data_IF_232428354204
#
_entry.id   IF_232428354204
#
_cell.length_a   1.000
_cell.length_b   1.000
_cell.length_c   1.000
_cell.angle_alpha   90.00
_cell.angle_beta   90.00
_cell.angle_gamma   90.00
#
_symmetry.space_group_name_H-M   'P 1'
#
loop_
_entity.id
_entity.type
_entity.pdbx_description
1 polymer ?
#
# COMPACT_ATOMS: atom_id res chain seq x y z
N UNK A 1 -34.84 13.60 28.65
CA UNK A 1 -35.18 12.98 27.66
C UNK A 1 -33.66 12.22 26.73
N UNK A 2 -33.02 11.25 27.61
CA UNK A 2 -31.57 11.07 27.08
C UNK A 2 -31.26 9.77 25.97
N UNK A 3 -30.96 10.09 24.89
CA UNK A 3 -31.29 9.08 23.65
C UNK A 3 -30.37 7.88 23.93
N UNK A 4 -30.91 6.90 24.28
CA UNK A 4 -30.83 5.57 24.20
C UNK A 4 -29.84 5.22 22.83
N UNK A 5 -28.72 5.78 22.64
CA UNK A 5 -27.32 5.41 21.66
C UNK A 5 -27.04 4.81 22.82
N UNK A 6 -26.82 3.02 22.22
CA UNK A 6 -25.42 2.63 23.32
C UNK A 6 -24.40 2.81 22.31
N UNK A 7 -23.15 3.13 23.08
CA UNK A 7 -21.84 2.89 22.55
C UNK A 7 -20.84 2.25 21.37
N UNK A 8 -21.87 1.48 20.93
CA UNK A 8 -21.31 1.43 19.19
C UNK A 8 -20.54 2.30 18.70
N UNK A 9 -19.38 3.20 19.47
CA UNK A 9 -18.65 3.74 18.57
C UNK A 9 -17.20 3.17 18.15
N UNK A 10 -16.49 3.60 17.11
CA UNK A 10 -16.53 2.86 15.56
C UNK A 10 -15.26 1.64 15.39
N UNK A 11 -14.42 1.50 16.58
CA UNK A 11 -13.64 0.15 16.44
C UNK A 11 -13.39 -0.72 17.84
N UNK A 12 -13.89 -1.90 17.52
CA UNK A 12 -13.97 -3.42 18.43
C UNK A 12 -12.60 -3.85 18.20
N UNK A 13 -12.10 -3.17 19.21
CA UNK A 13 -10.77 -3.87 19.57
C UNK A 13 -10.44 -5.05 20.41
N UNK A 14 -11.94 -5.44 21.24
CA UNK A 14 -11.42 -6.50 22.19
C UNK A 14 -12.67 -7.38 21.86
N UNK A 15 -13.25 -7.99 23.27
CA UNK A 15 -14.52 -9.26 22.69
C UNK A 15 -15.42 -9.15 22.02
N UNK A 16 -16.04 -7.12 21.50
CA UNK A 16 -16.44 -7.53 20.82
C UNK A 16 -17.21 -8.04 19.49
N UNK A 17 -15.28 -7.80 18.90
CA UNK A 17 -14.74 -8.36 17.74
C UNK A 17 -15.34 -10.27 17.18
N UNK A 18 -14.95 -10.24 18.83
CA UNK A 18 -15.11 -11.72 18.77
C UNK A 18 -16.71 -12.27 18.85
N UNK A 19 -17.54 -11.52 19.18
CA UNK A 19 -19.30 -11.91 19.77
C UNK A 19 -19.37 -11.33 18.14
N UNK A 20 -19.00 -10.49 17.79
CA UNK A 20 -19.30 -9.96 15.80
C UNK A 20 -18.69 -11.74 15.29
N UNK A 21 -17.83 -11.83 15.30
CA UNK A 21 -17.09 -12.79 14.64
C UNK A 21 -18.26 -14.14 14.85
N UNK A 22 -18.51 -14.38 15.94
CA UNK A 22 -19.13 -15.25 16.72
C UNK A 22 -20.76 -15.31 15.93
N UNK A 23 -21.66 -14.76 16.10
CA UNK A 23 -23.03 -14.02 15.07
C UNK A 23 -22.91 -14.67 13.89
N UNK A 24 -21.51 -13.79 13.24
CA UNK A 24 -21.14 -14.30 11.95
C UNK A 24 -21.63 -15.70 11.58
N UNK A 25 -20.25 -16.05 12.18
CA UNK A 25 -20.21 -17.71 12.49
C UNK A 25 -21.27 -18.40 12.74
N UNK A 26 -22.03 -18.09 13.63
CA UNK A 26 -23.43 -18.58 13.73
C UNK A 26 -24.42 -18.77 12.33
N UNK A 27 -24.90 -17.95 12.21
CA UNK A 27 -25.60 -17.41 10.40
C UNK A 27 -24.84 -18.44 9.17
N UNK A 28 -23.97 -17.94 8.86
CA UNK A 28 -23.04 -19.17 7.84
C UNK A 28 -22.41 -20.02 8.40
N UNK A 29 -22.18 -20.40 9.47
CA UNK A 29 -21.43 -21.51 9.85
C UNK A 29 -19.90 -22.11 9.97
N UNK A 30 -19.65 -22.25 11.16
CA UNK A 30 -17.79 -22.27 11.39
C UNK A 30 -16.79 -22.84 10.04
N UNK A 31 -17.57 -23.77 9.29
CA UNK A 31 -17.14 -24.38 8.00
C UNK A 31 -16.56 -23.27 6.97
N UNK A 32 -17.65 -22.00 6.62
CA UNK A 32 -18.16 -21.68 5.50
C UNK A 32 -17.36 -20.16 5.29
N UNK A 33 -17.08 -19.38 6.16
CA UNK A 33 -16.20 -18.48 6.70
C UNK A 33 -14.89 -18.84 5.84
N UNK A 34 -14.20 -19.87 6.76
CA UNK A 34 -12.43 -20.25 6.15
C UNK A 34 -12.66 -20.55 4.66
N UNK A 35 -13.59 -21.67 4.03
CA UNK A 35 -14.03 -22.13 2.98
C UNK A 35 -13.98 -21.29 1.83
N UNK A 36 -14.53 -20.33 2.42
CA UNK A 36 -14.89 -19.27 1.17
C UNK A 36 -13.32 -18.27 1.31
N UNK A 37 -12.79 -18.00 2.20
CA UNK A 37 -11.50 -17.49 2.11
C UNK A 37 -10.52 -18.15 1.88
N UNK A 38 -10.52 -19.28 2.03
CA UNK A 38 -9.70 -20.72 1.12
C UNK A 38 -9.51 -20.26 -0.27
N UNK A 39 -10.96 -20.11 -1.00
CA UNK A 39 -11.12 -19.65 -2.70
C UNK A 39 -10.96 -18.73 -2.76
N UNK A 40 -11.28 -17.79 -2.41
CA UNK A 40 -11.32 -16.28 -2.80
C UNK A 40 -9.52 -15.88 -2.54
N UNK A 41 -8.63 -16.24 -1.76
CA UNK A 41 -7.40 -16.18 -1.65
C UNK A 41 -6.58 -17.23 -2.70
N UNK A 42 -7.01 -18.25 -3.10
CA UNK A 42 -6.24 -18.94 -4.39
C UNK A 42 -6.99 -18.25 -5.37
N UNK A 43 -8.52 -17.93 -5.79
CA UNK A 43 -8.58 -16.98 -7.06
C UNK A 43 -7.81 -15.92 -7.20
N UNK A 44 -7.41 -15.06 -5.67
CA UNK A 44 -6.82 -13.97 -5.70
C UNK A 44 -5.35 -14.16 -6.19
N UNK A 45 -4.73 -15.20 -5.59
CA UNK A 45 -3.22 -15.72 -6.15
C UNK A 45 -2.84 -15.74 -7.29
N UNK A 46 -3.73 -16.62 -7.80
CA UNK A 46 -4.10 -16.45 -9.36
C UNK A 46 -3.91 -15.21 -10.24
N UNK A 47 -5.25 -14.61 -9.90
CA UNK A 47 -5.09 -13.51 -10.72
C UNK A 47 -3.72 -12.44 -10.71
N UNK A 48 -3.66 -12.25 -9.07
CA UNK A 48 -2.42 -11.81 -9.27
C UNK A 48 -0.90 -12.10 -9.92
N UNK A 49 -0.87 -13.52 -9.87
CA UNK A 49 0.02 -13.90 -11.03
C UNK A 49 0.15 -13.90 -12.63
N UNK A 50 -1.14 -13.69 -12.75
CA UNK A 50 -1.68 -13.75 -14.22
C UNK A 50 -1.22 -12.60 -14.64
N UNK A 51 -1.58 -11.37 -13.61
CA UNK A 51 -1.37 -9.73 -14.22
C UNK A 51 0.18 -9.54 -14.13
N UNK A 52 0.72 -9.92 -13.52
CA UNK A 52 2.43 -10.06 -13.25
C UNK A 52 3.08 -10.75 -14.44
N UNK A 53 2.38 -11.60 -15.28
CA UNK A 53 3.27 -12.62 -16.29
C UNK A 53 2.46 -11.45 -17.48
N UNK A 54 1.59 -11.13 -17.37
CA UNK A 54 0.65 -10.31 -18.82
C UNK A 54 1.28 -9.11 -18.50
N UNK A 55 2.14 -7.93 -17.68
CA UNK A 55 2.69 -7.12 -17.70
C UNK A 55 4.58 -6.91 -17.72
N UNK A 56 4.63 -8.35 -17.83
CA UNK A 56 6.15 -8.42 -18.09
C UNK A 56 5.76 -8.76 -19.69
N UNK A 57 4.76 -9.40 -20.20
CA UNK A 57 4.84 -9.51 -21.75
C UNK A 57 4.59 -8.31 -22.61
N UNK A 58 3.69 -7.63 -22.26
CA UNK A 58 3.03 -6.20 -22.49
C UNK A 58 4.95 -5.32 -21.96
N UNK A 59 5.49 -5.63 -21.04
CA UNK A 59 6.93 -4.72 -21.38
C UNK A 59 7.87 -5.02 -22.28
N UNK A 60 7.79 -6.70 -22.23
CA UNK A 60 8.31 -7.30 -23.34
C UNK A 60 8.32 -7.12 -24.65
N UNK A 61 7.34 -7.07 -24.99
CA UNK A 61 7.01 -6.63 -26.16
C UNK A 61 7.10 -4.80 -26.66
N UNK A 62 6.74 -3.99 -25.73
CA UNK A 62 7.23 -2.87 -26.08
C UNK A 62 8.76 -2.58 -25.66
N UNK A 63 9.56 -3.11 -25.12
CA UNK A 63 11.27 -3.15 -25.54
C UNK A 63 11.13 -3.77 -26.66
N UNK A 64 10.77 -4.79 -27.45
CA UNK A 64 11.38 -5.36 -28.58
C UNK A 64 11.00 -4.16 -29.52
N UNK A 65 9.80 -3.67 -29.50
CA UNK A 65 9.08 -2.43 -30.55
C UNK A 65 10.39 -1.36 -30.68
N UNK A 66 11.17 -1.26 -29.42
CA UNK A 66 12.16 -0.06 -29.22
C UNK A 66 13.76 -0.32 -29.90
N UNK A 67 14.10 -1.94 -29.63
CA UNK A 67 15.75 -2.29 -30.37
C UNK A 67 15.44 -2.29 -31.59
N UNK A 68 14.27 -2.38 -32.46
CA UNK A 68 14.34 -2.16 -34.20
C UNK A 68 14.71 -0.83 -34.19
N UNK A 69 14.79 0.38 -33.33
CA UNK A 69 15.00 1.94 -33.69
C UNK A 69 16.14 2.09 -33.39
N UNK A 70 17.14 1.47 -32.69
CA UNK A 70 18.75 2.11 -31.84
C UNK A 70 19.85 1.33 -32.79
N UNK A 71 19.96 1.39 -33.99
CA UNK A 71 21.01 1.03 -34.59
C UNK A 71 21.36 2.16 -35.70
N UNK A 72 20.48 3.46 -35.16
CA UNK A 72 21.03 4.73 -36.15
C UNK A 72 21.13 6.19 -35.76
N UNK A 73 21.62 6.09 -34.21
CA UNK A 73 22.09 7.65 -34.28
C UNK A 73 23.04 7.97 -32.95
N UNK A 74 24.61 8.50 -33.60
CA UNK A 74 25.75 8.63 -32.84
C UNK A 74 24.88 10.02 -32.22
N UNK A 75 25.94 10.32 -30.63
CA UNK A 75 26.09 11.47 -30.10
C UNK A 75 25.78 12.36 -29.26
N UNK A 76 27.32 12.47 -28.14
CA UNK A 76 27.84 13.35 -27.56
C UNK A 76 26.47 14.31 -27.31
N UNK A 77 26.16 14.43 -25.87
CA UNK A 77 26.63 15.76 -25.11
C UNK A 77 26.30 16.01 -24.07
N UNK A 78 27.15 16.14 -22.92
CA UNK A 78 27.85 16.41 -21.47
C UNK A 78 26.75 17.14 -20.77
N UNK A 79 27.48 17.26 -19.51
CA UNK A 79 27.67 18.46 -18.90
C UNK A 79 26.31 18.86 -18.24
N UNK A 80 26.70 19.15 -16.33
CA UNK A 80 25.79 19.95 -15.50
C UNK A 80 25.19 19.60 -14.35
N UNK A 81 26.45 19.93 -13.51
CA UNK A 81 26.13 19.57 -12.02
C UNK A 81 24.86 20.50 -11.42
N UNK A 82 24.16 19.71 -10.99
CA UNK A 82 23.05 20.49 -9.64
C UNK A 82 23.15 19.85 -8.26
N UNK A 83 24.45 20.64 -7.70
CA UNK A 83 24.11 20.91 -6.19
C UNK A 83 23.62 21.81 -5.79
N UNK A 84 22.42 21.52 -5.57
CA UNK A 84 21.82 22.45 -4.69
C UNK A 84 21.61 22.35 -3.38
N UNK A 85 22.80 22.87 -2.90
CA UNK A 85 22.35 23.66 -1.01
C UNK A 85 21.59 24.22 -1.22
N UNK A 86 20.40 23.85 -0.76
CA UNK A 86 19.56 25.19 0.17
C UNK A 86 19.95 25.10 1.85
N UNK A 87 20.64 27.02 2.20
CA UNK A 87 20.88 26.86 3.05
C UNK A 87 19.76 27.55 4.08
N UNK A 88 19.40 27.96 4.92
CA UNK A 88 18.90 28.58 6.16
C UNK A 88 17.16 28.59 6.71
N UNK A 89 17.00 27.91 7.71
CA UNK A 89 16.04 28.37 8.29
C UNK A 89 16.35 28.75 9.95
N UNK A 90 16.93 29.94 10.08
CA UNK A 90 17.24 30.32 11.62
C UNK A 90 16.21 30.87 12.59
N UNK A 91 16.39 31.29 13.78
CA UNK A 91 15.34 31.26 14.84
C UNK A 91 14.74 30.42 15.17
N UNK A 92 14.22 30.47 16.46
CA UNK A 92 13.39 30.76 17.46
C UNK A 92 14.05 29.96 18.85
N UNK A 93 14.30 31.18 19.94
CA UNK A 93 13.95 31.09 20.95
C UNK A 93 13.62 29.99 21.58
N UNK A 94 14.26 29.64 22.62
CA UNK A 94 14.60 28.51 24.43
C UNK A 94 15.45 28.46 25.13
N UNK A 95 15.04 29.94 25.57
CA UNK A 95 15.41 30.15 27.36
C UNK A 95 15.81 28.88 28.11
N UNK A 96 16.67 28.92 28.60
CA UNK A 96 16.69 28.40 29.93
C UNK A 96 17.28 26.54 30.53
N UNK A 97 18.75 27.28 31.59
CA UNK A 97 18.93 26.14 32.67
C UNK A 97 20.34 25.39 31.77
N UNK A 98 21.54 25.35 32.55
CA UNK A 98 21.56 25.76 34.20
C UNK A 98 22.88 25.40 34.45
N UNK A 99 23.76 26.71 34.85
CA UNK A 99 25.43 26.45 35.00
C UNK A 99 25.19 26.46 36.63
N UNK A 100 25.54 25.42 37.07
CA UNK A 100 26.74 25.40 38.21
C UNK A 100 27.02 23.44 38.22
#
# INVERSE_FOLDING_TARGET
MYDSVPLFGPIPGGPELLIILAVIVLLFGANRLPELAHASGRAMGEFRRGREEIEQEIRAAANAERDTAVDSDAGTVGTGGVATGVDSEDAETGMSRNVV
#
